data_IF_072941387656
#
_entry.id   IF_072941387656
#
_cell.length_a   1.000
_cell.length_b   1.000
_cell.length_c   1.000
_cell.angle_alpha   90.00
_cell.angle_beta   90.00
_cell.angle_gamma   90.00
#
_symmetry.space_group_name_H-M   'P 1'
#
loop_
_entity.id
_entity.type
_entity.pdbx_description
1 polymer ?
#
# COMPACT_ATOMS: atom_id res chain seq x y z
N UNK A 1 -33.29 25.01 1.18
CA UNK A 1 -32.66 24.95 2.25
C UNK A 1 -31.24 24.17 2.95
N UNK A 2 -30.39 24.81 4.12
CA UNK A 2 -29.61 24.83 4.11
C UNK A 2 -29.17 23.27 4.81
N UNK A 3 -27.77 22.93 4.43
CA UNK A 3 -27.24 21.86 5.52
C UNK A 3 -25.65 21.97 5.35
N UNK A 4 -25.18 22.76 6.07
CA UNK A 4 -23.44 23.01 6.40
C UNK A 4 -23.48 22.05 7.69
N UNK A 5 -22.17 22.57 8.51
CA UNK A 5 -21.34 21.38 8.51
C UNK A 5 -20.72 20.90 9.36
N UNK A 6 -20.31 19.43 9.48
CA UNK A 6 -19.40 18.94 10.96
C UNK A 6 -19.32 17.32 10.88
N UNK A 7 -18.31 16.89 10.43
CA UNK A 7 -17.36 15.98 10.67
C UNK A 7 -16.38 16.04 10.23
N UNK A 8 -15.41 16.20 10.95
CA UNK A 8 -14.67 15.68 12.21
C UNK A 8 -13.75 15.21 11.67
N UNK A 9 -12.40 15.41 12.25
CA UNK A 9 -11.02 15.01 11.12
C UNK A 9 -10.78 13.53 11.64
N UNK A 10 -11.07 12.36 10.46
CA UNK A 10 -10.59 11.24 10.73
C UNK A 10 -8.86 11.26 10.81
N UNK A 11 -8.30 11.36 11.33
CA UNK A 11 -6.61 11.30 11.10
C UNK A 11 -6.17 10.00 10.46
N UNK A 12 -6.36 9.31 9.34
CA UNK A 12 -6.32 8.04 8.74
C UNK A 12 -4.60 7.88 9.19
N UNK A 13 -4.75 6.95 9.86
CA UNK A 13 -3.07 6.19 10.11
C UNK A 13 -3.31 5.43 9.45
N UNK A 14 -2.39 5.58 8.12
CA UNK A 14 -1.42 4.48 7.40
C UNK A 14 -0.54 3.90 7.67
N UNK A 15 -0.30 2.46 7.73
CA UNK A 15 0.63 2.04 8.79
C UNK A 15 1.36 1.30 7.64
N UNK A 16 2.56 0.39 7.35
CA UNK A 16 3.00 -0.29 6.30
C UNK A 16 3.62 0.06 5.27
N UNK A 17 5.11 -0.28 5.47
CA UNK A 17 5.99 -0.47 4.18
C UNK A 17 7.14 -1.54 3.94
N UNK A 18 7.41 -1.89 3.30
CA UNK A 18 8.54 -3.11 3.54
C UNK A 18 9.64 -3.53 2.77
N UNK A 19 10.80 -3.30 3.09
CA UNK A 19 12.07 -3.48 3.06
C UNK A 19 12.85 -4.15 3.86
N UNK A 20 13.33 -5.82 4.19
CA UNK A 20 13.94 -6.71 2.97
C UNK A 20 14.33 -7.74 3.92
N UNK A 21 14.15 -9.03 3.20
CA UNK A 21 15.33 -10.29 4.00
C UNK A 21 16.09 -11.20 2.64
N UNK A 22 16.94 -11.64 2.67
CA UNK A 22 17.95 -12.29 1.37
C UNK A 22 18.18 -13.05 1.61
N UNK A 23 17.77 -13.86 -0.06
CA UNK A 23 17.53 -15.46 -0.54
C UNK A 23 17.43 -15.43 -1.80
N UNK A 24 18.39 -16.09 -2.70
CA UNK A 24 19.11 -16.42 -3.66
C UNK A 24 19.02 -15.23 -4.94
N UNK A 25 20.02 -15.27 -5.63
CA UNK A 25 20.11 -14.67 -6.59
C UNK A 25 19.66 -14.69 -8.02
N UNK A 26 18.68 -14.21 -8.39
CA UNK A 26 18.10 -14.43 -9.66
C UNK A 26 17.77 -13.05 -10.06
N UNK A 27 19.17 -12.72 -10.19
CA UNK A 27 19.17 -11.24 -11.03
C UNK A 27 18.23 -10.08 -10.26
N UNK A 28 18.21 -8.71 -10.40
CA UNK A 28 17.55 -8.03 -10.16
C UNK A 28 15.78 -8.00 -10.20
N UNK A 29 15.00 -8.49 -8.86
CA UNK A 29 13.58 -8.65 -8.94
C UNK A 29 13.41 -7.11 -8.68
N UNK A 30 11.91 -6.33 -9.08
CA UNK A 30 11.69 -5.40 -9.29
C UNK A 30 11.21 -5.09 -7.69
N UNK A 31 11.33 -4.29 -6.66
CA UNK A 31 10.85 -4.09 -5.31
C UNK A 31 8.83 -3.65 -5.32
N UNK A 32 8.25 -4.19 -4.34
CA UNK A 32 6.90 -3.55 -4.45
C UNK A 32 6.87 -3.27 -2.74
N UNK A 33 6.11 -2.25 -2.73
CA UNK A 33 5.61 -1.63 -1.60
C UNK A 33 3.91 -1.83 -1.05
N UNK A 34 3.54 -2.31 0.23
CA UNK A 34 2.11 -2.45 0.32
C UNK A 34 2.02 -1.89 1.29
N UNK A 35 0.70 -0.96 2.40
CA UNK A 35 0.44 0.25 3.09
C UNK A 35 -0.92 -0.58 3.47
N UNK A 36 -0.68 -0.78 5.01
CA UNK A 36 -2.12 -1.16 5.40
C UNK A 36 -2.95 -0.32 6.68
N UNK A 37 -3.41 0.34 5.67
CA UNK A 37 -4.39 1.45 6.39
C UNK A 37 -5.57 0.91 7.50
N UNK A 38 -5.61 1.90 8.38
CA UNK A 38 -6.46 1.13 9.70
C UNK A 38 -6.64 2.17 9.99
N UNK A 39 -8.27 2.39 10.74
CA UNK A 39 -9.03 3.98 11.41
C UNK A 39 -8.62 3.57 12.96
N UNK A 40 -9.24 4.49 14.03
CA UNK A 40 -8.60 4.57 14.99
C UNK A 40 -9.15 3.33 16.00
N UNK A 41 -10.10 2.60 16.03
CA UNK A 41 -10.40 1.24 16.20
C UNK A 41 -9.79 0.25 15.75
N UNK A 42 -8.52 0.32 14.95
CA UNK A 42 -7.51 -0.80 14.50
C UNK A 42 -8.35 -1.39 13.22
N UNK A 43 -9.34 -1.55 13.08
CA UNK A 43 -10.18 -1.78 11.78
C UNK A 43 -9.40 -1.62 10.35
N UNK A 44 -8.90 -2.53 9.53
CA UNK A 44 -8.67 -2.85 8.13
C UNK A 44 -9.19 -2.20 7.21
N UNK A 45 -8.67 -1.54 6.59
CA UNK A 45 -9.51 -1.01 5.29
C UNK A 45 -9.47 -2.20 4.48
N UNK A 46 -10.56 -2.41 3.40
CA UNK A 46 -10.53 -3.40 2.66
C UNK A 46 -10.56 -2.78 1.60
N UNK A 47 -10.06 -2.91 -0.13
CA UNK A 47 -11.06 -2.47 -1.17
C UNK A 47 -11.04 -3.22 -2.46
N UNK A 48 -11.78 -2.88 -3.32
CA UNK A 48 -11.78 -4.01 -4.89
C UNK A 48 -10.91 -3.33 -5.34
N UNK A 49 -9.23 -3.93 -6.00
CA UNK A 49 -8.36 -3.20 -6.95
C UNK A 49 -9.24 -3.04 -7.89
N UNK A 50 -8.45 -2.27 -8.98
CA UNK A 50 -9.38 -1.90 -10.30
C UNK A 50 -8.93 -3.09 -11.07
N UNK A 51 -9.98 -2.98 -11.98
CA UNK A 51 -9.83 -4.08 -13.12
C UNK A 51 -8.27 -3.86 -14.08
N UNK A 52 -8.12 -2.79 -13.88
CA UNK A 52 -6.44 -2.76 -15.05
C UNK A 52 -5.14 -2.42 -14.14
N UNK A 53 -5.58 -3.46 -12.59
CA UNK A 53 -4.30 -4.30 -12.24
C UNK A 53 -3.45 -5.05 -13.06
N UNK A 54 -2.22 -5.53 -13.75
CA UNK A 54 -1.95 -6.64 -14.18
C UNK A 54 -1.86 -7.88 -13.81
N UNK A 55 -1.57 -7.47 -12.50
CA UNK A 55 -1.62 -8.89 -11.31
C UNK A 55 -3.32 -8.89 -10.40
N UNK A 56 -3.66 -9.62 -10.19
CA UNK A 56 -5.07 -9.93 -9.81
C UNK A 56 -5.86 -8.85 -9.94
N UNK A 57 -6.46 -8.45 -10.81
CA UNK A 57 -7.83 -7.94 -11.22
C UNK A 57 -8.98 -8.15 -10.64
N UNK A 58 -9.65 -6.76 -10.20
CA UNK A 58 -10.93 -6.80 -9.45
C UNK A 58 -10.96 -7.92 -8.18
N UNK A 59 -9.84 -8.29 -7.62
CA UNK A 59 -10.24 -8.97 -6.35
C UNK A 59 -10.18 -8.10 -5.34
N UNK A 60 -10.57 -8.54 -4.12
CA UNK A 60 -10.64 -7.82 -2.88
C UNK A 60 -9.00 -7.82 -2.54
N UNK A 61 -8.33 -6.78 -1.64
CA UNK A 61 -7.03 -6.38 -0.97
C UNK A 61 -7.47 -5.96 -0.27
N UNK A 62 -5.85 -5.87 0.73
CA UNK A 62 -5.93 -5.22 2.18
C UNK A 62 -4.86 -4.06 1.83
N UNK A 63 -3.94 -4.05 0.98
CA UNK A 63 -2.85 -3.21 0.90
C UNK A 63 -3.41 -2.77 -0.66
N UNK A 64 -3.05 -1.29 -0.15
CA UNK A 64 -2.92 0.02 -1.26
C UNK A 64 -1.53 -0.29 -1.40
N UNK A 65 -0.60 0.09 -2.85
CA UNK A 65 0.28 -0.06 -3.35
C UNK A 65 0.99 -0.94 -4.79
N UNK A 66 2.18 -0.21 -4.82
CA UNK A 66 2.80 -0.67 -6.47
C UNK A 66 4.33 -1.41 -5.98
N UNK A 67 4.78 -0.42 -7.67
CA UNK A 67 5.89 -0.69 -7.29
C UNK A 67 6.78 0.71 -7.00
N UNK A 68 8.12 0.07 -6.99
CA UNK A 68 9.62 0.97 -6.33
C UNK A 68 9.85 1.60 -7.64
N UNK A 69 9.71 3.12 -7.96
CA UNK A 69 10.54 3.62 -8.90
C UNK A 69 12.19 3.47 -9.07
N UNK A 70 12.69 3.78 -10.22
CA UNK A 70 14.18 3.80 -10.23
C UNK A 70 14.62 4.83 -9.44
N UNK A 71 15.63 4.52 -8.38
CA UNK A 71 15.92 5.57 -7.67
C UNK A 71 14.97 5.86 -6.35
N UNK A 72 13.96 5.37 -6.13
CA UNK A 72 12.88 5.79 -5.36
C UNK A 72 13.51 5.11 -3.76
N UNK A 73 13.19 5.55 -2.97
CA UNK A 73 13.23 4.48 -1.57
C UNK A 73 12.17 4.07 -1.32
N UNK A 74 12.01 2.78 -0.77
CA UNK A 74 11.15 1.86 -0.17
C UNK A 74 9.70 3.15 0.44
N UNK A 75 9.97 3.73 1.36
CA UNK A 75 9.48 5.34 2.26
C UNK A 75 8.86 6.09 1.11
N UNK A 76 9.48 6.06 0.02
CA UNK A 76 8.83 7.41 -0.71
C UNK A 76 7.64 6.83 -1.53
N UNK A 77 7.91 5.51 -1.72
CA UNK A 77 6.90 4.42 -2.82
C UNK A 77 5.88 4.39 -1.63
N UNK A 78 5.91 4.19 -0.55
CA UNK A 78 4.82 3.44 0.18
C UNK A 78 3.75 4.94 0.71
N UNK A 79 4.77 5.82 0.75
CA UNK A 79 4.06 7.03 0.37
C UNK A 79 3.11 7.54 -0.35
N UNK A 80 3.70 7.44 -1.52
CA UNK A 80 3.39 8.09 -3.21
C UNK A 80 2.08 7.20 -3.39
N UNK A 81 2.09 5.80 -3.20
CA UNK A 81 0.74 4.95 -3.52
C UNK A 81 -0.12 4.78 -2.87
N UNK A 82 0.07 5.04 -1.04
CA UNK A 82 -0.91 5.40 -0.04
C UNK A 82 -1.68 6.84 -0.59
N UNK A 83 -1.27 7.90 -0.58
CA UNK A 83 -1.65 8.95 -0.88
C UNK A 83 -2.38 9.39 -2.05
N UNK A 84 -2.02 8.29 -3.39
CA UNK A 84 -2.73 8.19 -4.43
C UNK A 84 -4.01 7.23 -4.20
N UNK A 85 -3.73 6.12 -3.72
CA UNK A 85 -4.27 5.11 -3.97
C UNK A 85 -6.19 5.36 -2.84
N UNK A 86 -5.36 5.80 -1.92
CA UNK A 86 -6.11 6.38 -0.81
C UNK A 86 -6.95 8.41 -0.87
N UNK A 87 -6.53 8.71 -1.62
CA UNK A 87 -6.54 10.31 -1.75
C UNK A 87 -6.43 11.04 -0.98
N UNK A 88 -5.01 10.41 -0.05
CA UNK A 88 -5.20 11.52 1.19
C UNK A 88 -3.58 12.04 1.13
N UNK A 89 -3.09 12.78 1.85
CA UNK A 89 -1.93 13.75 1.61
C UNK A 89 -1.38 14.15 3.57
N UNK A 90 0.08 14.08 3.10
CA UNK A 90 0.43 14.39 4.62
C UNK A 90 0.95 13.56 5.64
N UNK A 91 0.86 12.16 5.03
CA UNK A 91 0.90 10.51 5.60
C UNK A 91 2.27 10.57 6.09
N UNK A 92 2.67 9.87 6.91
CA UNK A 92 3.78 8.96 7.32
C UNK A 92 3.99 7.56 7.42
N UNK A 93 4.04 6.65 6.14
CA UNK A 93 3.94 5.19 6.86
C UNK A 93 5.08 4.62 7.70
N UNK A 94 4.34 3.89 8.93
CA UNK A 94 5.43 2.89 9.49
C UNK A 94 6.03 1.82 8.55
N UNK A 95 7.28 1.62 8.93
CA UNK A 95 7.86 0.32 8.50
C UNK A 95 7.28 -1.33 9.22
N UNK A 96 6.73 -2.42 9.28
CA UNK A 96 6.50 -2.99 9.74
C UNK A 96 7.37 -4.28 9.82
N UNK A 97 7.60 -4.83 8.38
CA UNK A 97 8.14 -6.20 8.13
C UNK A 97 8.96 -6.34 6.88
N UNK A 98 9.50 -7.21 5.94
CA UNK A 98 9.23 -8.02 5.21
C UNK A 98 9.31 -9.00 4.49
N UNK A 99 9.36 -9.94 3.37
CA UNK A 99 9.40 -10.93 3.03
C UNK A 99 9.73 -10.89 1.72
N UNK A 100 10.36 -11.75 0.86
CA UNK A 100 10.55 -12.35 -0.48
C UNK A 100 8.98 -13.14 -0.65
N UNK A 101 8.28 -12.50 -1.76
CA UNK A 101 7.36 -12.46 -2.25
C UNK A 101 7.68 -13.94 -3.61
N UNK A 102 7.89 -15.39 -3.36
CA UNK A 102 7.72 -15.81 -4.78
C UNK A 102 6.14 -16.67 -4.85
N UNK A 103 5.81 -16.24 -6.71
CA UNK A 103 5.32 -17.20 -6.73
C UNK A 103 5.22 -18.61 -7.36
N UNK A 104 4.56 -19.14 -6.61
CA UNK A 104 4.72 -20.62 -7.43
C UNK A 104 3.70 -20.66 -8.61
N UNK A 105 3.90 -20.51 -9.39
CA UNK A 105 4.18 -20.38 -11.09
C UNK A 105 2.58 -20.03 -11.21
N UNK A 106 2.21 -19.12 -12.23
CA UNK A 106 1.40 -18.52 -12.26
C UNK A 106 0.70 -18.45 -13.38
N UNK A 107 0.27 -20.19 -13.89
CA UNK A 107 -0.14 -20.34 -14.92
C UNK A 107 -1.80 -20.07 -15.52
#
# INVERSE_FOLDING_TARGET
ASAGPGAGGAAERARGAAARDEGVDEGPRPGGVGVLATDADGRIFVHRRTPQKIVFPSLYDVFVGGVVGTGESYDEAAKREAEEELGVTGISPEHLFTFLYTSADHE
#
